data_IF_488211904184
#
_entry.id   IF_488211904184
#
_cell.length_a   1.000
_cell.length_b   1.000
_cell.length_c   1.000
_cell.angle_alpha   90.00
_cell.angle_beta   90.00
_cell.angle_gamma   90.00
#
_symmetry.space_group_name_H-M   'P 1'
#
loop_
_entity.id
_entity.type
_entity.pdbx_description
1 polymer ?
#
# COMPACT_ATOMS: atom_id res chain seq x y z
N UNK A 1 -16.48 -1.96 12.47
CA UNK A 1 -15.39 -2.70 12.59
C UNK A 1 -13.94 -2.50 11.78
N UNK A 2 -13.26 -1.71 11.20
CA UNK A 2 -12.36 -2.30 10.11
C UNK A 2 -11.79 -3.33 10.19
N UNK A 3 -12.53 -4.79 9.70
CA UNK A 3 -11.66 -5.63 9.46
C UNK A 3 -10.46 -5.98 8.83
N UNK A 4 -9.81 -6.99 8.68
CA UNK A 4 -8.79 -7.52 7.99
C UNK A 4 -9.29 -7.31 6.53
N UNK A 5 -8.71 -6.65 5.19
CA UNK A 5 -9.20 -6.63 4.03
C UNK A 5 -7.63 -7.58 3.13
N UNK A 6 -8.13 -8.04 1.80
CA UNK A 6 -7.44 -8.61 1.63
C UNK A 6 -7.16 -8.03 0.03
N UNK A 7 -6.00 -8.60 -0.55
CA UNK A 7 -5.76 -7.12 -1.97
C UNK A 7 -4.24 -7.51 -2.41
N UNK A 8 -4.08 -7.44 -3.47
CA UNK A 8 -2.67 -7.38 -4.55
C UNK A 8 -2.09 -6.57 -4.20
N UNK A 9 -0.53 -6.28 -3.96
CA UNK A 9 0.84 -5.86 -3.71
C UNK A 9 1.01 -5.04 -5.60
N UNK A 10 1.03 -4.36 -5.95
CA UNK A 10 1.03 -3.80 -6.98
C UNK A 10 2.22 -3.32 -7.67
N UNK A 11 3.09 -2.36 -6.77
CA UNK A 11 4.44 -1.82 -6.46
C UNK A 11 4.89 -1.93 -5.02
N UNK A 12 6.36 -1.61 -4.89
CA UNK A 12 6.77 -0.96 -4.18
C UNK A 12 7.33 0.48 -4.51
N UNK A 13 7.24 1.07 -3.34
CA UNK A 13 7.50 2.80 -3.26
C UNK A 13 8.67 3.04 -2.83
N UNK A 14 9.54 3.76 -3.63
CA UNK A 14 10.96 3.72 -2.63
C UNK A 14 10.85 5.49 -3.02
N UNK A 15 10.25 6.40 -3.21
CA UNK A 15 9.98 7.82 -3.57
C UNK A 15 8.77 8.21 -2.99
N UNK A 16 8.71 9.74 -2.88
CA UNK A 16 7.46 10.02 -2.78
C UNK A 16 6.70 9.68 -3.93
N UNK A 17 5.43 9.58 -3.43
CA UNK A 17 4.35 8.66 -4.62
C UNK A 17 3.01 9.79 -4.56
N UNK A 18 2.51 10.12 -5.56
CA UNK A 18 0.67 10.45 -5.09
C UNK A 18 -0.14 9.33 -5.46
N UNK A 19 -1.09 8.81 -4.75
CA UNK A 19 -1.98 7.83 -5.03
C UNK A 19 -3.29 8.66 -5.16
N UNK A 20 -3.92 8.86 -6.29
CA UNK A 20 -5.08 9.69 -6.32
C UNK A 20 -4.69 11.40 -6.13
N UNK A 21 -5.72 11.39 -4.30
CA UNK A 21 -5.38 12.54 -3.92
C UNK A 21 -4.71 12.02 -2.71
N UNK A 22 -4.18 11.59 -2.62
CA UNK A 22 -3.18 11.40 -1.40
C UNK A 22 -1.60 11.15 -1.74
N UNK A 23 -0.95 12.02 -1.23
CA UNK A 23 0.88 11.92 -1.24
C UNK A 23 0.82 10.66 0.00
N UNK A 24 2.09 10.30 -0.73
CA UNK A 24 2.60 9.09 -0.29
C UNK A 24 4.47 9.77 0.11
N UNK A 25 4.70 9.81 1.70
CA UNK A 25 6.08 9.99 1.37
C UNK A 25 6.88 8.30 1.94
N UNK A 26 8.05 7.58 0.80
CA UNK A 26 8.43 6.84 0.53
C UNK A 26 9.84 7.12 0.23
N UNK A 27 10.61 5.96 1.13
CA UNK A 27 12.59 6.56 0.37
C UNK A 27 13.06 4.88 0.52
N UNK A 28 14.15 4.73 -0.30
CA UNK A 28 14.85 3.32 0.05
C UNK A 28 15.05 2.74 1.38
N UNK A 29 15.15 3.81 2.31
CA UNK A 29 15.06 2.90 3.51
C UNK A 29 13.45 2.63 3.82
N UNK A 30 13.07 3.45 3.71
CA UNK A 30 11.24 3.17 4.53
C UNK A 30 10.82 3.41 3.14
N UNK A 31 10.71 1.35 2.35
CA UNK A 31 9.33 2.13 1.10
C UNK A 31 8.38 1.23 1.51
N UNK A 32 7.54 1.76 1.13
CA UNK A 32 5.71 1.50 0.96
C UNK A 32 5.89 0.56 0.11
N UNK A 33 4.28 -0.10 0.44
CA UNK A 33 4.27 -1.19 -0.86
C UNK A 33 2.09 -0.25 -0.92
N UNK A 34 1.95 -0.36 -2.61
CA UNK A 34 1.08 0.38 -3.01
C UNK A 34 0.08 -1.20 -3.12
N UNK A 35 -0.84 -1.65 -2.51
CA UNK A 35 -2.11 -2.36 -2.03
C UNK A 35 -3.13 -1.96 -2.96
N UNK A 36 -3.84 -2.93 -3.84
CA UNK A 36 -4.77 -2.78 -4.61
C UNK A 36 -5.83 -3.77 -3.80
N UNK A 37 -7.09 -3.19 -3.36
CA UNK A 37 -8.18 -4.26 -2.38
C UNK A 37 -8.80 -4.94 -3.55
N UNK A 38 -8.86 -6.47 -2.99
CA UNK A 38 -9.58 -7.41 -4.28
C UNK A 38 -11.02 -6.75 -3.57
N UNK A 39 -11.64 -6.41 -2.74
CA UNK A 39 -13.49 -5.99 -2.42
C UNK A 39 -14.02 -5.02 -3.09
N UNK A 40 -12.98 -3.36 -2.92
CA UNK A 40 -13.08 -2.40 -3.71
C UNK A 40 -12.67 -1.51 -5.13
N UNK A 41 -11.60 -2.67 -5.37
CA UNK A 41 -10.05 -1.73 -6.08
C UNK A 41 -9.46 -0.79 -5.84
N UNK A 42 -9.99 -0.21 -4.40
CA UNK A 42 -8.99 0.52 -3.93
C UNK A 42 -7.70 0.57 -3.55
N UNK A 43 -7.12 1.62 -3.75
CA UNK A 43 -5.26 1.68 -3.45
C UNK A 43 -4.97 2.58 -2.05
N UNK A 44 -4.05 1.40 -1.98
CA UNK A 44 -3.55 2.36 -0.57
C UNK A 44 -2.25 1.99 -0.16
N UNK A 45 -1.37 2.67 0.12
CA UNK A 45 0.02 2.76 0.34
C UNK A 45 0.19 1.90 2.10
N UNK A 46 1.17 0.77 2.17
CA UNK A 46 1.01 0.51 3.29
C UNK A 46 2.71 0.04 3.85
N UNK A 47 3.59 0.01 4.98
CA UNK A 47 4.59 -0.16 5.34
C UNK A 47 4.44 -1.95 5.26
N UNK A 48 5.72 -2.46 5.12
CA UNK A 48 6.03 -3.86 4.87
C UNK A 48 5.46 -5.00 5.93
N UNK A 49 5.83 -4.21 7.01
CA UNK A 49 5.24 -4.91 8.65
C UNK A 49 3.96 -4.73 8.90
N UNK A 50 2.83 -3.97 8.12
CA UNK A 50 1.41 -4.14 7.78
C UNK A 50 0.61 -4.91 7.17
N UNK A 51 1.61 -5.86 6.66
CA UNK A 51 1.20 -6.64 5.25
C UNK A 51 1.73 -8.84 6.22
N UNK A 52 0.90 -8.76 5.59
CA UNK A 52 0.75 -10.61 5.92
C UNK A 52 1.01 -11.05 4.91
N UNK A 53 1.35 -12.17 3.94
CA UNK A 53 1.76 -12.99 2.75
C UNK A 53 0.49 -14.25 3.63
N UNK A 54 -0.20 -14.52 2.61
CA UNK A 54 -1.41 -15.23 2.92
C UNK A 54 -1.05 -16.64 1.86
#
# INVERSE_FOLDING_TARGET
PQGKTHGKVEQKLTSDTKIKRYEVKASKHDPKFLVKSDKSGSEAAHKAEALDKK
#
